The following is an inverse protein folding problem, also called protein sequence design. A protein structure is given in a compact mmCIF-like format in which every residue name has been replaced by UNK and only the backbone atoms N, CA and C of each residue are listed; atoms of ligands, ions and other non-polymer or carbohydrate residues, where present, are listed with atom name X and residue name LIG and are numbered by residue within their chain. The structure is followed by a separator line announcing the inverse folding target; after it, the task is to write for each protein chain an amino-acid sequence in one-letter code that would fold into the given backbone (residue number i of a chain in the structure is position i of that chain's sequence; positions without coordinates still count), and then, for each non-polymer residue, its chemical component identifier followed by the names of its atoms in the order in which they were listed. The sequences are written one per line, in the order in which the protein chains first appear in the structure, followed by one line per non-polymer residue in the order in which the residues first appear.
data_IF_453951996910
#
_entry.id   IF_453951996910
#
_cell.length_a   1.000
_cell.length_b   1.000
_cell.length_c   1.000
_cell.angle_alpha   90.00
_cell.angle_beta   90.00
_cell.angle_gamma   90.00
#
_symmetry.space_group_name_H-M   'P 1'
#
loop_
_entity.id
_entity.type
_entity.pdbx_description
1 polymer ?
#
# COMPACT_ATOMS: atom_id res chain seq x y z
N UNK A 1 -23.08 12.61 10.48
CA UNK A 1 -21.70 11.81 10.56
C UNK A 1 -21.31 11.99 11.86
N UNK A 2 -20.93 10.95 12.57
CA UNK A 2 -20.64 11.22 14.33
C UNK A 2 -19.17 10.68 14.59
N UNK A 3 -18.07 11.78 15.45
CA UNK A 3 -17.00 11.28 15.92
C UNK A 3 -17.59 10.28 16.76
N UNK A 4 -16.89 8.94 17.41
CA UNK A 4 -16.68 8.18 18.16
C UNK A 4 -15.53 9.16 19.28
N UNK A 5 -14.73 9.75 19.10
CA UNK A 5 -14.08 10.79 20.06
C UNK A 5 -14.39 11.85 19.80
N UNK A 6 -14.99 13.17 20.18
CA UNK A 6 -15.69 13.94 20.39
C UNK A 6 -14.80 14.80 20.71
N UNK A 7 -13.49 14.91 19.95
CA UNK A 7 -12.42 15.84 20.05
C UNK A 7 -12.29 17.56 19.00
N UNK A 8 -13.10 18.05 20.09
CA UNK A 8 -13.88 19.51 18.83
C UNK A 8 -13.75 19.58 17.93
N UNK A 9 -13.55 20.30 16.92
CA UNK A 9 -14.03 20.55 15.32
C UNK A 9 -12.50 19.32 14.74
N UNK A 10 -11.83 17.93 15.59
CA UNK A 10 -11.12 17.76 14.92
C UNK A 10 -11.98 16.58 13.43
N UNK A 11 -12.63 16.27 13.76
CA UNK A 11 -13.74 15.26 12.80
C UNK A 11 -14.19 16.53 11.33
N UNK A 12 -14.53 18.25 12.06
CA UNK A 12 -15.06 18.33 11.14
C UNK A 12 -13.52 18.69 9.77
N UNK A 13 -12.31 19.03 10.47
CA UNK A 13 -10.78 18.96 9.76
C UNK A 13 -10.74 18.03 9.01
N UNK A 14 -10.44 16.65 9.66
CA UNK A 14 -10.70 15.57 8.51
C UNK A 14 -11.30 15.34 7.62
N UNK A 15 -13.10 15.51 7.98
CA UNK A 15 -13.74 15.29 6.71
C UNK A 15 -13.79 16.78 5.60
N UNK A 16 -13.31 17.86 6.16
CA UNK A 16 -12.85 18.67 5.18
C UNK A 16 -11.82 18.30 4.33
N UNK A 17 -10.58 17.84 4.82
CA UNK A 17 -9.69 17.05 4.02
C UNK A 17 -10.32 15.96 3.36
N UNK A 18 -10.39 14.93 3.66
CA UNK A 18 -11.27 14.15 2.53
C UNK A 18 -12.08 14.85 1.26
N UNK A 19 -13.03 15.83 1.62
CA UNK A 19 -13.78 16.34 0.45
C UNK A 19 -12.67 16.86 -0.69
N UNK A 20 -12.17 18.03 -0.24
CA UNK A 20 -11.12 18.91 -0.73
C UNK A 20 -9.82 18.03 -1.74
N UNK A 21 -9.46 16.85 -1.11
CA UNK A 21 -8.51 15.51 -1.57
C UNK A 21 -9.26 15.11 -2.94
N UNK A 22 -10.95 15.14 -2.50
CA UNK A 22 -11.12 14.37 -4.01
C UNK A 22 -11.41 15.74 -4.62
N UNK A 23 -11.69 16.57 -4.28
CA UNK A 23 -11.75 17.55 -5.40
C UNK A 23 -10.54 18.19 -6.29
N UNK A 24 -9.95 18.03 -5.60
CA UNK A 24 -8.02 18.12 -5.91
C UNK A 24 -7.03 17.28 -7.10
N UNK A 25 -7.87 16.21 -6.77
CA UNK A 25 -7.61 15.09 -7.45
C UNK A 25 -8.43 14.70 -8.96
N UNK A 26 -9.76 15.01 -8.50
CA UNK A 26 -10.63 15.66 -10.11
C UNK A 26 -10.40 16.78 -11.07
N UNK A 27 -9.76 17.76 -10.24
CA UNK A 27 -9.75 18.74 -11.30
C UNK A 27 -8.71 19.59 -11.55
N UNK A 28 -7.59 19.09 -10.19
CA UNK A 28 -6.45 19.56 -10.24
C UNK A 28 -5.99 21.26 -10.11
N UNK A 29 -5.19 21.71 -10.97
CA UNK A 29 -4.90 23.01 -11.01
C UNK A 29 -4.23 23.75 -11.95
N UNK A 30 -4.69 24.45 -12.47
CA UNK A 30 -4.48 24.95 -14.23
C UNK A 30 -3.04 26.00 -14.28
N UNK A 31 -2.11 25.61 -15.31
CA UNK A 31 -1.30 26.88 -15.08
C UNK A 31 -1.74 28.51 -14.75
N UNK A 32 -2.63 28.68 -15.60
CA UNK A 32 -2.93 29.64 -15.41
C UNK A 32 -3.44 29.91 -14.03
N UNK A 33 -3.96 29.41 -13.21
CA UNK A 33 -4.72 29.61 -12.21
C UNK A 33 -3.56 30.01 -10.94
N UNK A 34 -2.16 28.65 -11.40
CA UNK A 34 -0.96 28.65 -10.68
C UNK A 34 -0.08 30.15 -10.53
N UNK A 35 -0.36 30.74 -11.94
CA UNK A 35 0.32 32.24 -12.07
C UNK A 35 -0.73 33.08 -11.44
N UNK A 36 -1.80 33.05 -11.19
CA UNK A 36 -2.37 33.94 -10.93
C UNK A 36 -2.68 34.08 -9.40
N UNK A 37 -1.75 33.08 -8.52
CA UNK A 37 -1.62 33.15 -7.17
C UNK A 37 0.24 34.01 -6.81
N UNK A 38 0.40 34.26 -7.88
CA UNK A 38 1.74 34.59 -8.24
C UNK A 38 3.11 33.93 -7.85
N UNK A 39 2.85 33.02 -8.21
CA UNK A 39 3.64 32.07 -8.77
C UNK A 39 5.00 32.18 -9.80
N UNK A 40 6.36 32.59 -9.10
CA UNK A 40 7.36 32.85 -10.29
C UNK A 40 7.08 31.39 -11.46
N UNK A 41 7.51 32.13 -12.46
CA UNK A 41 7.20 31.60 -13.84
C UNK A 41 8.06 29.85 -14.11
N UNK A 42 9.08 30.08 -13.66
CA UNK A 42 9.98 29.33 -13.18
C UNK A 42 9.77 27.86 -12.64
N UNK A 43 8.86 27.96 -11.19
CA UNK A 43 8.09 27.40 -9.92
C UNK A 43 6.89 27.00 -10.54
N UNK A 44 6.04 27.35 -11.92
CA UNK A 44 4.43 27.17 -12.63
C UNK A 44 4.58 25.66 -12.53
N UNK A 45 5.86 25.09 -13.50
CA UNK A 45 5.40 23.71 -13.71
C UNK A 45 5.40 22.72 -12.96
N UNK A 46 6.48 23.14 -11.69
CA UNK A 46 6.18 21.94 -10.35
C UNK A 46 4.78 22.46 -9.57
N UNK A 47 4.06 23.37 -9.61
CA UNK A 47 2.79 23.92 -9.04
C UNK A 47 1.60 23.23 -9.62
N UNK A 48 1.62 23.00 -10.76
CA UNK A 48 0.33 22.64 -11.83
C UNK A 48 -0.07 21.26 -11.03
N UNK A 49 -0.98 21.25 -10.96
CA UNK A 49 -1.91 19.48 -10.82
C UNK A 49 -2.81 19.30 -12.03
N UNK A 50 -2.38 18.02 -12.86
CA UNK A 50 -2.92 17.53 -13.78
C UNK A 50 -4.82 17.48 -13.65
N UNK A 51 -5.35 16.87 -12.48
CA UNK A 51 -6.56 16.58 -12.36
C UNK A 51 -6.57 15.54 -12.90
N UNK A 52 -8.24 14.88 -13.45
CA UNK A 52 -8.01 14.14 -13.95
C UNK A 52 -7.86 12.30 -13.28
N UNK A 53 -7.92 12.24 -11.64
CA UNK A 53 -7.84 11.03 -11.58
C UNK A 53 -8.59 10.96 -10.67
N UNK A 54 -9.52 9.45 -11.14
CA UNK A 54 -11.00 9.17 -10.66
C UNK A 54 -10.47 8.61 -8.99
N UNK A 55 -11.52 8.99 -8.43
CA UNK A 55 -11.72 8.52 -6.92
C UNK A 55 -13.26 7.80 -6.46
N UNK A 56 -13.19 6.90 -5.83
CA UNK A 56 -14.33 6.94 -4.92
C UNK A 56 -14.78 7.31 -3.66
N UNK A 57 -15.43 7.83 -3.19
CA UNK A 57 -15.62 8.17 -2.06
C UNK A 57 -17.18 7.36 -1.11
N UNK A 58 -16.50 6.75 -0.24
CA UNK A 58 -17.68 5.78 0.75
C UNK A 58 -17.88 6.51 1.77
N UNK A 59 -19.07 7.25 2.41
CA UNK A 59 -19.51 7.83 3.45
C UNK A 59 -20.32 7.29 3.94
N UNK A 60 -19.99 6.82 5.57
CA UNK A 60 -20.76 5.90 6.86
C UNK A 60 -20.97 6.54 8.01
N UNK A 61 -22.22 6.06 8.34
CA UNK A 61 -22.71 7.42 9.37
C UNK A 61 -21.60 7.53 10.24
N UNK A 62 -21.29 6.62 10.97
CA UNK A 62 -20.34 6.14 11.90
C UNK A 62 -19.46 4.75 11.69
N UNK A 63 -17.78 4.37 11.79
CA UNK A 63 -18.24 3.12 12.15
C UNK A 63 -18.02 2.44 13.49
N UNK A 64 -19.37 1.34 13.37
CA UNK A 64 -19.64 0.62 13.74
C UNK A 64 -18.83 -0.45 13.62
N UNK A 65 -18.92 -1.73 14.80
CA UNK A 65 -18.85 -2.94 14.34
C UNK A 65 -19.80 -3.52 12.83
N UNK A 66 -20.79 -3.42 12.59
CA UNK A 66 -21.81 -3.49 11.53
C UNK A 66 -21.44 -2.81 10.79
N UNK A 67 -21.18 -1.77 10.37
CA UNK A 67 -20.23 -0.75 9.36
C UNK A 67 -18.94 -1.03 9.06
N UNK A 68 -18.30 -1.77 9.86
CA UNK A 68 -16.86 -2.34 9.31
C UNK A 68 -16.44 -3.91 8.76
N UNK A 69 -18.17 -4.79 9.34
CA UNK A 69 -18.11 -5.50 8.94
C UNK A 69 -18.91 -5.80 7.19
N UNK A 70 -19.53 -4.57 7.18
CA UNK A 70 -20.31 -4.55 5.63
C UNK A 70 -19.25 -4.04 4.71
N UNK A 71 -17.72 -2.51 5.25
CA UNK A 71 -17.10 -2.95 4.57
C UNK A 71 -16.32 -3.14 3.80
N UNK A 72 -16.20 -4.26 5.30
CA UNK A 72 -14.90 -5.96 4.48
C UNK A 72 -16.25 -6.72 3.44
N UNK A 73 -17.12 -6.48 3.65
CA UNK A 73 -17.98 -7.47 2.87
C UNK A 73 -17.80 -6.93 1.72
N UNK A 74 -17.88 -5.71 1.65
CA UNK A 74 -17.78 -4.54 0.09
C UNK A 74 -17.03 -5.32 -0.60
N UNK A 75 -15.48 -5.39 0.00
CA UNK A 75 -14.15 -5.34 -0.35
C UNK A 75 -14.25 -7.03 -0.92
N UNK A 76 -14.37 -8.15 -0.27
CA UNK A 76 -14.72 -8.87 -0.42
C UNK A 76 -15.29 -9.34 -1.74
N UNK A 77 -16.49 -9.23 -1.61
CA UNK A 77 -17.48 -9.04 -3.09
C UNK A 77 -16.13 -8.25 -4.00
N UNK A 78 -16.25 -7.12 -3.93
CA UNK A 78 -15.38 -6.39 -5.13
C UNK A 78 -14.30 -7.27 -5.82
N UNK A 79 -13.35 -7.78 -4.86
CA UNK A 79 -12.22 -8.81 -5.46
C UNK A 79 -12.97 -9.74 -6.41
N UNK A 80 -14.26 -10.69 -5.56
CA UNK A 80 -14.51 -12.10 -5.72
C UNK A 80 -15.07 -11.40 -7.25
N UNK A 81 -15.80 -10.15 -7.90
CA UNK A 81 -15.91 -9.62 -8.57
C UNK A 81 -15.19 -9.73 -9.97
N UNK A 82 -14.19 -8.77 -9.91
CA UNK A 82 -13.07 -8.84 -10.22
C UNK A 82 -12.73 -10.13 -10.92
N UNK A 83 -12.06 -11.19 -9.75
CA UNK A 83 -11.76 -12.33 -10.68
C UNK A 83 -12.64 -13.13 -10.84
N UNK A 84 -13.85 -13.19 -11.23
CA UNK A 84 -14.90 -13.91 -11.60
C UNK A 84 -15.13 -13.21 -13.31
N UNK A 85 -14.60 -12.05 -13.29
CA UNK A 85 -15.01 -11.24 -14.95
C UNK A 85 -13.44 -11.71 -15.37
N UNK A 86 -12.39 -11.78 -14.70
CA UNK A 86 -11.29 -12.53 -15.32
C UNK A 86 -10.85 -13.79 -15.45
N UNK A 87 -11.80 -15.02 -15.10
CA UNK A 87 -11.51 -16.13 -15.09
C UNK A 87 -10.29 -16.60 -14.69
N UNK A 88 -10.11 -16.13 -13.18
CA UNK A 88 -9.27 -16.52 -11.90
C UNK A 88 -9.42 -17.11 -10.69
N UNK A 89 -9.07 -17.87 -10.19
CA UNK A 89 -9.24 -18.80 -8.71
C UNK A 89 -9.05 -17.10 -7.63
N UNK A 90 -10.22 -17.00 -7.17
CA UNK A 90 -9.73 -15.85 -6.31
C UNK A 90 -9.32 -16.50 -4.41
N UNK A 91 -9.65 -17.54 -4.88
CA UNK A 91 -9.36 -18.49 -3.66
C UNK A 91 -7.99 -19.35 -3.27
N UNK A 92 -7.44 -19.33 -4.06
CA UNK A 92 -5.98 -20.41 -4.49
C UNK A 92 -4.95 -19.15 -4.00
N UNK A 93 -3.32 -19.39 -3.63
CA UNK A 93 -2.25 -19.00 -3.34
C UNK A 93 -1.33 -19.61 -3.46
N UNK A 94 -0.85 -20.70 -4.46
CA UNK A 94 0.25 -21.28 -4.83
C UNK A 94 1.51 -20.61 -4.73
N UNK A 95 1.32 -19.40 -5.89
CA UNK A 95 2.61 -18.34 -5.22
C UNK A 95 3.02 -18.34 -4.19
N UNK A 96 2.82 -18.58 -3.17
CA UNK A 96 3.44 -18.57 -1.48
C UNK A 96 4.48 -19.53 -1.29
N UNK A 97 4.42 -21.37 -1.97
CA UNK A 97 4.51 -22.64 -1.69
C UNK A 97 6.47 -22.55 -2.02
N UNK A 98 6.79 -21.88 -3.28
CA UNK A 98 7.84 -21.88 -3.97
C UNK A 98 8.97 -21.26 -2.92
N UNK A 99 8.69 -19.80 -2.16
CA UNK A 99 9.53 -18.74 -1.33
C UNK A 99 9.27 -19.92 0.06
N UNK A 100 8.21 -20.57 0.49
CA UNK A 100 8.13 -21.17 1.65
C UNK A 100 8.91 -22.28 1.85
N UNK A 101 9.47 -23.28 0.43
CA UNK A 101 10.41 -24.32 0.56
C UNK A 101 11.63 -23.94 0.58
N UNK A 102 11.91 -22.36 -0.30
CA UNK A 102 13.38 -22.10 -0.38
C UNK A 102 13.81 -21.90 0.66
N UNK A 103 13.01 -21.11 1.75
CA UNK A 103 13.08 -20.48 3.10
C UNK A 103 14.00 -22.10 3.72
N UNK A 104 12.49 -23.03 3.94
CA UNK A 104 12.98 -24.20 4.56
C UNK A 104 14.13 -24.64 4.26
N UNK A 105 15.04 -24.70 2.99
CA UNK A 105 16.13 -25.24 2.70
C UNK A 105 17.40 -23.86 2.87
N UNK A 106 17.39 -22.79 3.18
CA UNK A 106 18.07 -21.85 3.37
C UNK A 106 18.48 -21.70 4.91
N UNK A 107 17.51 -21.82 6.11
CA UNK A 107 17.32 -21.65 7.41
C UNK A 107 18.27 -22.79 7.54
N UNK A 108 18.30 -23.93 7.98
CA UNK A 108 19.76 -24.55 8.18
C UNK A 108 20.82 -24.30 7.87
N UNK A 109 20.99 -23.76 6.71
CA UNK A 109 22.56 -23.37 6.34
C UNK A 109 22.70 -22.46 6.97
N UNK A 110 21.96 -21.51 7.10
CA UNK A 110 22.22 -20.21 8.02
C UNK A 110 22.34 -20.03 9.45
N UNK A 111 21.73 -21.52 9.46
CA UNK A 111 21.99 -21.75 11.15
C UNK A 111 23.24 -23.05 12.00
N UNK A 112 23.75 -23.37 11.15
CA UNK A 112 24.74 -24.54 11.03
C UNK A 112 26.01 -24.09 11.55
N UNK A 113 26.73 -24.92 12.68
CA UNK A 113 28.09 -24.19 13.59
C UNK A 113 28.78 -23.76 12.39
N UNK A 114 29.41 -24.97 11.31
CA UNK A 114 30.04 -25.15 10.34
C UNK A 114 29.27 -24.48 9.12
N UNK A 115 30.34 -23.66 7.88
CA UNK A 115 29.98 -23.53 6.61
C UNK A 115 29.33 -25.06 6.28
N UNK A 116 27.73 -25.19 5.61
CA UNK A 116 27.80 -25.89 4.98
C UNK A 116 28.12 -26.11 3.47
N UNK A 117 28.13 -26.98 2.93
CA UNK A 117 28.15 -27.16 1.18
C UNK A 117 26.88 -26.22 0.83
N UNK A 118 27.09 -25.54 -0.25
CA UNK A 118 25.98 -24.45 -0.85
C UNK A 118 26.06 -24.61 -2.35
N UNK A 119 24.52 -25.25 -3.02
CA UNK A 119 24.27 -25.72 -4.17
C UNK A 119 23.14 -24.46 -4.63
N UNK A 120 23.39 -23.01 -4.18
CA UNK A 120 22.31 -22.53 -4.77
C UNK A 120 23.12 -21.25 -5.71
N UNK A 121 22.69 -20.30 -6.37
CA UNK A 121 22.93 -19.81 -7.31
C UNK A 121 24.49 -18.84 -6.75
N UNK A 122 24.76 -18.13 -7.55
CA UNK A 122 26.04 -17.09 -7.01
C UNK A 122 25.53 -16.09 -5.69
N UNK A 123 24.46 -15.70 -5.83
CA UNK A 123 24.22 -14.10 -5.19
C UNK A 123 23.33 -14.86 -4.29
N UNK A 124 22.65 -15.96 -4.14
CA UNK A 124 22.41 -16.76 -2.62
C UNK A 124 23.24 -17.26 -1.89
N UNK A 125 24.53 -17.68 -2.59
CA UNK A 125 25.31 -18.51 -2.24
C UNK A 125 26.49 -17.53 -1.42
N UNK A 126 27.01 -15.86 -1.63
CA UNK A 126 27.41 -14.86 -1.27
C UNK A 126 26.62 -14.21 -0.05
N UNK A 127 25.14 -14.21 -0.37
CA UNK A 127 24.47 -13.48 0.61
C UNK A 127 24.64 -14.82 1.93
N UNK A 128 24.35 -15.50 1.87
CA UNK A 128 24.47 -16.35 3.04
C UNK A 128 25.92 -16.52 3.72
N UNK A 129 26.76 -16.22 3.34
CA UNK A 129 28.20 -16.54 3.54
C UNK A 129 28.16 -15.06 4.22
N UNK A 130 27.73 -14.00 3.42
CA UNK A 130 28.09 -12.57 4.46
C UNK A 130 26.66 -12.51 5.77
N UNK A 131 26.15 -13.07 5.63
CA UNK A 131 25.32 -13.33 6.88
C UNK A 131 25.88 -14.19 7.59
N UNK A 132 26.16 -15.47 7.63
CA UNK A 132 27.12 -15.93 8.89
C UNK A 132 28.04 -14.89 9.24
N UNK A 133 29.08 -15.14 8.32
CA UNK A 133 30.19 -14.02 8.57
C UNK A 133 29.92 -13.27 9.63
N UNK A 134 29.08 -11.92 9.60
CA UNK A 134 28.17 -10.61 10.70
C UNK A 134 27.84 -11.45 12.04
N UNK A 135 27.05 -12.73 11.74
CA UNK A 135 26.90 -12.79 12.93
C UNK A 135 27.57 -13.55 13.95
N UNK A 136 28.79 -14.03 13.32
CA UNK A 136 29.70 -15.08 14.41
C UNK A 136 30.75 -13.86 14.74
N UNK A 137 30.36 -12.53 14.16
CA UNK A 137 31.46 -10.98 14.60
C UNK A 137 30.76 -10.45 15.79
N UNK A 138 29.57 -10.65 15.66
CA UNK A 138 28.74 -10.37 17.33
C UNK A 138 28.07 -11.05 18.13
#
# INVERSE_FOLDING_TARGET
MHSLNPLGGQHDLLMANLIAQTEALAFGKTPAQVRAEGTPEWLVPHRVCEGNRPTNTILAENLTPHSLGALVALYEHSVFVQGAIWHIDSFDQWGVELGKQLAQKVIPQLQDAAEPRLDHDSSTNALIRRYRTVRKAG
#
